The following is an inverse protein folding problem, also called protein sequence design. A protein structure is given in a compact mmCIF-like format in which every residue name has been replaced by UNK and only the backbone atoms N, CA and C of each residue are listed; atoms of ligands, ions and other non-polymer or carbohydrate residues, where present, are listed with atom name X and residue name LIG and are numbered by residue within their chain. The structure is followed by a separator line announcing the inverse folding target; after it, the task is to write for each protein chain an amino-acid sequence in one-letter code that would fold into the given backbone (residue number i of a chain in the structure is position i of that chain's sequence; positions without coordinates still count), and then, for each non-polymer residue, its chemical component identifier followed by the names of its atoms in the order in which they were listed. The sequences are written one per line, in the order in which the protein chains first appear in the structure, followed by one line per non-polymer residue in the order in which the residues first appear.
data_IF_358417013099
#
_entry.id   IF_358417013099
#
_cell.length_a   1.000
_cell.length_b   1.000
_cell.length_c   1.000
_cell.angle_alpha   90.00
_cell.angle_beta   90.00
_cell.angle_gamma   90.00
#
_symmetry.space_group_name_H-M   'P 1'
#
loop_
_entity.id
_entity.type
_entity.pdbx_description
1 polymer ?
#
# COMPACT_ATOMS: atom_id res chain seq x y z
N UNK A 1 17.98 3.93 -10.95
CA UNK A 1 16.64 3.82 -10.18
C UNK A 1 16.98 3.24 -8.63
N UNK A 2 16.57 4.34 -7.54
CA UNK A 2 17.17 4.34 -6.18
C UNK A 2 17.22 2.93 -5.39
N UNK A 3 17.96 2.30 -4.55
CA UNK A 3 17.94 1.03 -4.19
C UNK A 3 16.73 0.90 -3.49
N UNK A 4 16.28 1.92 -2.86
CA UNK A 4 14.71 1.67 -2.10
C UNK A 4 13.93 1.68 -2.92
N UNK A 5 13.72 1.78 -3.72
CA UNK A 5 12.30 1.74 -5.02
C UNK A 5 12.29 0.26 -5.86
N UNK A 6 13.50 0.17 -5.73
CA UNK A 6 14.04 -1.78 -6.33
C UNK A 6 13.91 -2.32 -4.91
N UNK A 7 14.02 -2.15 -4.05
CA UNK A 7 13.25 -3.09 -2.94
C UNK A 7 12.10 -2.62 -2.68
N UNK A 8 11.17 -1.81 -2.85
CA UNK A 8 9.79 -1.23 -2.82
C UNK A 8 9.23 -2.43 -3.51
N UNK A 9 9.52 -2.21 -5.30
CA UNK A 9 9.12 -2.79 -5.89
C UNK A 9 9.57 -4.54 -5.73
N UNK A 10 10.25 -4.87 -5.17
CA UNK A 10 9.97 -6.23 -4.85
C UNK A 10 10.02 -6.75 -3.95
N UNK A 11 9.14 -5.66 -2.68
CA UNK A 11 7.98 -6.71 -1.57
C UNK A 11 6.87 -6.21 -2.30
N UNK A 12 6.51 -5.39 -2.70
CA UNK A 12 5.14 -5.98 -3.17
C UNK A 12 4.70 -6.40 -4.68
N UNK A 13 5.54 -7.04 -5.23
CA UNK A 13 5.72 -7.69 -6.23
C UNK A 13 5.56 -9.38 -5.69
N UNK A 14 5.90 -9.32 -4.60
CA UNK A 14 6.40 -10.77 -3.47
C UNK A 14 7.75 -11.30 -4.16
N UNK A 15 8.65 -10.54 -4.90
CA UNK A 15 10.03 -11.33 -5.49
C UNK A 15 10.58 -11.38 -4.27
N UNK A 16 10.41 -11.31 -3.13
CA UNK A 16 11.12 -11.46 -1.48
C UNK A 16 10.85 -12.88 -1.15
N UNK A 17 9.74 -13.68 -1.83
CA UNK A 17 9.87 -15.08 -1.09
C UNK A 17 10.70 -16.20 -2.52
N UNK A 18 10.77 -17.38 -1.86
CA UNK A 18 11.27 -18.25 -2.70
C UNK A 18 10.73 -18.87 -3.85
N UNK A 19 8.97 -18.56 -3.63
CA UNK A 19 8.17 -18.76 -4.57
C UNK A 19 8.18 -17.90 -6.04
N UNK A 20 8.26 -17.24 -5.37
CA UNK A 20 8.11 -15.67 -6.60
C UNK A 20 6.88 -15.31 -7.00
N UNK A 21 5.58 -16.14 -6.16
CA UNK A 21 4.50 -16.11 -6.53
C UNK A 21 3.71 -14.65 -5.82
N UNK A 22 3.43 -13.60 -6.60
CA UNK A 22 3.00 -12.14 -6.02
C UNK A 22 1.58 -12.81 -5.02
N UNK A 23 0.93 -13.73 -5.64
CA UNK A 23 -0.64 -13.98 -4.76
C UNK A 23 0.20 -14.57 -3.35
N UNK A 24 1.44 -15.27 -3.10
CA UNK A 24 1.78 -15.92 -1.77
C UNK A 24 2.76 -14.93 -0.97
N UNK A 25 2.46 -13.44 -1.62
CA UNK A 25 3.69 -13.01 -1.15
C UNK A 25 3.14 -11.23 -0.94
N UNK A 26 3.33 -10.47 -0.15
CA UNK A 26 3.12 -8.95 -0.46
C UNK A 26 4.12 -8.16 0.66
N UNK A 27 3.30 -6.79 0.60
CA UNK A 27 4.20 -5.85 1.41
C UNK A 27 2.68 -5.46 2.80
N UNK A 28 3.42 -4.64 3.41
CA UNK A 28 2.38 -3.97 4.26
C UNK A 28 3.15 -2.93 4.68
N UNK A 29 2.44 -1.73 5.33
CA UNK A 29 3.09 -0.60 5.73
C UNK A 29 2.88 -0.19 7.39
N UNK A 30 3.86 0.19 7.83
CA UNK A 30 3.70 0.42 9.59
C UNK A 30 4.12 1.66 9.49
N UNK A 31 3.20 2.04 10.14
CA UNK A 31 3.87 4.22 10.86
C UNK A 31 3.90 3.78 12.11
N UNK A 32 5.09 4.14 12.25
CA UNK A 32 5.11 4.66 14.21
C UNK A 32 5.76 6.05 14.35
N UNK A 33 4.87 6.20 15.69
CA UNK A 33 5.41 7.65 16.14
C UNK A 33 6.88 7.62 16.51
N UNK A 34 7.22 9.03 16.78
CA UNK A 34 8.71 9.23 17.29
C UNK A 34 8.98 8.11 18.80
N UNK A 35 8.28 8.42 19.20
CA UNK A 35 8.40 7.03 20.51
C UNK A 35 8.01 5.47 20.21
N UNK A 36 8.05 5.26 18.77
CA UNK A 36 8.20 3.88 18.69
C UNK A 36 6.90 2.83 18.81
N UNK A 37 5.48 4.28 19.29
CA UNK A 37 4.01 3.55 18.80
C UNK A 37 3.42 3.78 17.76
N UNK A 38 2.90 2.36 17.23
CA UNK A 38 2.36 1.90 16.03
C UNK A 38 1.30 2.81 16.04
N UNK A 39 0.92 3.64 15.22
CA UNK A 39 0.12 4.70 14.92
C UNK A 39 -1.31 4.25 13.62
N UNK A 40 -0.49 3.00 12.91
CA UNK A 40 -0.90 2.59 11.73
C UNK A 40 0.05 1.32 11.30
N UNK A 41 -1.15 0.57 10.40
CA UNK A 41 -0.52 -0.64 10.09
C UNK A 41 -1.99 -1.08 8.84
N UNK A 42 -1.24 -1.46 7.65
CA UNK A 42 -2.09 -2.52 6.61
C UNK A 42 -1.37 -2.72 5.37
N UNK A 43 -1.87 -3.85 4.92
CA UNK A 43 -1.42 -4.00 3.51
C UNK A 43 -1.26 -3.10 2.87
N UNK A 44 -0.57 -3.18 1.38
CA UNK A 44 0.02 -2.55 0.65
C UNK A 44 -0.51 -3.02 -0.61
N UNK A 45 -1.64 -2.60 -1.66
CA UNK A 45 -1.87 -2.79 -2.78
C UNK A 45 -0.72 -2.64 -3.70
N UNK A 46 -0.33 -3.66 -4.14
CA UNK A 46 0.90 -3.59 -5.43
C UNK A 46 1.37 -2.81 -6.34
N UNK A 47 0.56 -1.36 -6.44
CA UNK A 47 0.65 -0.02 -6.81
C UNK A 47 1.55 1.08 -6.05
N UNK A 48 2.44 1.16 -6.76
CA UNK A 48 3.00 2.43 -6.30
C UNK A 48 3.72 3.47 -7.11
N UNK A 49 3.93 4.76 -6.92
CA UNK A 49 4.00 5.76 -8.26
C UNK A 49 5.37 6.98 -7.11
N UNK A 50 6.49 7.22 -7.59
CA UNK A 50 6.93 8.51 -7.18
C UNK A 50 5.87 9.67 -8.04
N UNK A 51 5.87 10.67 -7.29
CA UNK A 51 5.12 11.96 -7.86
C UNK A 51 6.05 12.93 -8.69
N UNK A 52 5.62 13.43 -9.77
CA UNK A 52 6.13 13.85 -10.77
C UNK A 52 6.60 15.14 -10.60
N UNK A 53 6.28 16.00 -9.87
CA UNK A 53 6.07 17.41 -9.19
C UNK A 53 7.19 17.18 -8.25
N UNK A 54 7.15 16.62 -7.21
CA UNK A 54 7.67 16.10 -5.94
C UNK A 54 8.50 15.15 -5.71
N UNK A 55 9.51 15.02 -5.91
CA UNK A 55 10.48 13.54 -6.09
C UNK A 55 10.71 12.96 -4.65
N UNK A 56 9.68 13.81 -3.71
CA UNK A 56 10.14 13.26 -2.34
C UNK A 56 8.79 13.01 -1.82
N UNK A 57 7.75 13.08 -2.93
CA UNK A 57 6.15 12.34 -3.12
C UNK A 57 5.79 11.12 -3.07
N UNK A 58 5.19 10.19 -2.87
CA UNK A 58 4.85 9.20 -3.06
C UNK A 58 3.90 8.38 -2.91
N UNK A 59 2.75 8.29 -4.01
CA UNK A 59 1.69 7.67 -3.78
C UNK A 59 1.76 6.22 -3.36
N UNK A 60 1.02 5.53 -2.61
CA UNK A 60 0.69 4.06 -2.40
C UNK A 60 -0.89 3.70 -1.70
N UNK A 61 -0.87 2.71 -2.17
CA UNK A 61 -2.54 2.41 -1.50
C UNK A 61 -2.65 1.43 -0.71
N UNK A 62 -2.83 1.97 0.91
CA UNK A 62 -3.34 1.12 2.11
C UNK A 62 -4.56 0.24 1.69
N UNK A 63 -4.51 -1.28 1.65
CA UNK A 63 -5.63 -1.96 1.83
C UNK A 63 -6.48 -2.21 2.76
N UNK A 64 -7.54 -0.85 3.16
CA UNK A 64 -8.58 -0.97 4.44
C UNK A 64 -9.70 -0.93 4.23
N UNK A 65 -10.86 -1.30 4.62
CA UNK A 65 -11.95 -1.39 5.11
C UNK A 65 -12.67 -2.09 4.53
N UNK A 66 -12.03 -3.32 3.96
CA UNK A 66 -12.87 -4.28 3.22
C UNK A 66 -13.48 -5.10 4.51
N UNK A 67 -14.89 -5.75 3.43
CA UNK A 67 -15.54 -5.93 4.43
C UNK A 67 -16.66 -7.15 3.64
N UNK A 68 -17.97 -7.86 3.88
CA UNK A 68 -18.56 -8.76 3.30
C UNK A 68 -19.81 -7.92 2.80
N UNK A 69 -19.62 -7.45 2.02
CA UNK A 69 -21.19 -7.13 1.16
C UNK A 69 -22.71 -7.66 2.06
N UNK A 70 -23.57 -6.84 1.92
CA UNK A 70 -25.17 -7.27 2.56
C UNK A 70 -25.59 -7.54 1.41
N UNK A 71 -24.98 -7.75 0.06
CA UNK A 71 -25.70 -7.93 -0.87
C UNK A 71 -25.80 -9.43 -1.21
N UNK A 72 -26.34 -10.37 -1.23
CA UNK A 72 -26.27 -11.52 -1.67
C UNK A 72 -25.46 -11.89 -2.80
N UNK A 73 -24.47 -13.06 -2.37
CA UNK A 73 -23.73 -13.45 -3.50
C UNK A 73 -22.47 -12.66 -4.28
N UNK A 74 -22.43 -11.43 -3.52
CA UNK A 74 -21.14 -10.27 -3.71
C UNK A 74 -20.42 -10.55 -3.28
N UNK A 75 -20.08 -11.35 -1.78
CA UNK A 75 -18.94 -11.66 -1.42
C UNK A 75 -17.98 -10.49 -0.66
N UNK A 76 -16.92 -10.75 -0.58
CA UNK A 76 -16.17 -9.71 0.17
C UNK A 76 -15.91 -8.81 -0.54
N UNK A 77 -15.89 -7.41 -0.08
CA UNK A 77 -15.74 -5.93 -0.74
C UNK A 77 -14.98 -4.85 -0.69
N UNK A 78 -14.69 -4.18 -1.33
CA UNK A 78 -13.71 -2.79 -1.08
C UNK A 78 -14.51 -1.51 -1.38
N UNK A 79 -14.11 -0.77 -0.52
CA UNK A 79 -14.69 0.48 -0.96
C UNK A 79 -13.52 1.61 -1.67
N UNK A 80 -13.29 1.87 -2.47
CA UNK A 80 -12.37 2.30 -2.98
C UNK A 80 -12.27 3.77 -2.58
N UNK A 81 -12.84 4.72 -2.16
CA UNK A 81 -12.75 5.81 -1.81
C UNK A 81 -12.10 5.87 -0.28
N UNK A 82 -12.33 4.74 0.66
CA UNK A 82 -12.16 4.27 1.91
C UNK A 82 -10.09 3.65 1.63
N UNK A 83 -10.19 2.69 0.96
CA UNK A 83 -8.69 2.00 0.10
C UNK A 83 -8.19 3.12 -0.42
N UNK A 84 -8.40 4.51 -0.12
CA UNK A 84 -8.11 5.46 -1.70
C UNK A 84 -6.28 5.35 -1.55
N UNK A 85 -5.89 5.90 -2.61
CA UNK A 85 -4.36 6.24 -2.58
C UNK A 85 -3.81 7.32 -1.48
N UNK A 86 -2.75 6.99 -0.68
CA UNK A 86 -2.16 7.87 -0.13
C UNK A 86 -0.61 8.89 -0.32
N UNK A 87 -0.52 9.70 -0.49
CA UNK A 87 0.90 10.45 -0.43
C UNK A 87 1.58 10.29 0.82
N UNK A 88 2.67 10.02 0.79
CA UNK A 88 3.52 9.53 1.38
C UNK A 88 5.00 10.84 1.55
N UNK A 89 5.24 11.49 2.11
CA UNK A 89 6.07 12.86 2.11
C UNK A 89 7.26 11.94 3.05
N UNK A 90 8.35 11.93 2.21
CA UNK A 90 9.55 11.64 3.13
C UNK A 90 10.75 12.55 3.03
N UNK A 91 12.01 12.71 4.05
CA UNK A 91 12.55 13.42 4.07
C UNK A 91 14.18 12.41 3.69
N UNK A 92 14.09 11.34 4.18
CA UNK A 92 15.08 10.34 3.88
C UNK A 92 14.40 8.92 3.55
N UNK A 93 14.83 7.50 3.08
CA UNK A 93 14.68 6.40 2.69
C UNK A 93 16.34 5.93 2.39
N UNK A 94 15.67 4.63 3.28
CA UNK A 94 16.74 3.69 3.47
C UNK A 94 16.14 2.15 3.58
N UNK A 95 17.01 1.19 3.08
CA UNK A 95 16.78 -0.34 3.22
C UNK A 95 17.41 -1.07 4.22
N UNK A 96 16.70 -1.44 5.32
CA UNK A 96 17.33 -1.56 6.37
C UNK A 96 18.08 -2.85 6.22
N UNK A 97 19.11 -3.46 7.76
CA UNK A 97 19.43 -4.73 7.37
C UNK A 97 18.26 -6.41 7.48
N UNK A 98 16.93 -6.12 7.49
CA UNK A 98 16.42 -7.31 7.06
C UNK A 98 15.31 -6.87 5.56
N UNK A 99 15.81 -5.64 4.83
CA UNK A 99 15.28 -5.32 3.27
C UNK A 99 14.14 -4.87 3.38
N UNK A 100 13.50 -4.01 4.97
CA UNK A 100 12.43 -3.38 4.96
C UNK A 100 13.14 -1.99 4.21
N UNK A 101 11.76 -1.55 3.53
CA UNK A 101 12.23 0.31 2.98
C UNK A 101 11.42 0.89 4.37
N UNK A 102 12.57 1.29 4.89
CA UNK A 102 11.95 2.45 5.73
C UNK A 102 12.34 3.97 5.60
N UNK A 103 11.48 4.68 5.26
CA UNK A 103 11.05 6.20 5.18
C UNK A 103 10.83 6.90 5.99
N UNK A 104 11.32 7.76 6.77
CA UNK A 104 11.53 9.04 7.66
C UNK A 104 10.53 10.12 7.21
N UNK A 105 9.34 10.01 7.71
CA UNK A 105 8.68 11.09 7.18
C UNK A 105 8.71 12.58 7.21
N UNK A 106 8.07 13.56 6.43
CA UNK A 106 7.94 15.18 7.12
C UNK A 106 7.01 15.27 8.09
N UNK A 107 7.49 15.70 8.95
CA UNK A 107 6.89 16.06 10.26
C UNK A 107 5.86 17.75 9.72
N UNK A 108 4.58 17.78 9.74
CA UNK A 108 3.59 18.81 9.43
C UNK A 108 4.21 20.22 10.25
N UNK A 109 4.40 20.22 11.18
CA UNK A 109 4.82 21.21 12.56
C UNK A 109 6.46 20.86 12.62
N UNK A 110 7.66 20.57 12.21
CA UNK A 110 8.82 20.75 12.50
C UNK A 110 9.11 19.35 13.75
N UNK A 111 8.56 18.92 14.04
CA UNK A 111 8.54 18.19 14.90
C UNK A 111 9.24 16.58 14.76
N UNK A 112 9.85 15.92 15.41
CA UNK A 112 10.24 13.80 15.21
C UNK A 112 9.27 13.63 14.34
N UNK A 113 9.64 13.61 13.25
CA UNK A 113 8.49 12.65 12.02
C UNK A 113 8.73 11.38 12.57
N UNK A 114 7.39 10.92 12.10
CA UNK A 114 7.11 8.95 11.95
C UNK A 114 7.62 8.70 11.15
N UNK A 115 8.09 7.66 11.23
CA UNK A 115 8.60 6.62 10.18
C UNK A 115 7.69 5.34 9.91
N UNK A 116 7.50 5.54 8.26
CA UNK A 116 6.96 4.59 7.66
C UNK A 116 7.97 3.57 7.32
N UNK A 117 7.37 1.95 7.94
CA UNK A 117 8.39 0.92 7.22
C UNK A 117 7.34 -0.24 6.33
N UNK A 118 8.13 -0.11 5.76
CA UNK A 118 7.42 -1.20 4.40
C UNK A 118 8.06 -2.52 4.63
N UNK A 119 7.64 -3.83 4.48
CA UNK A 119 8.02 -5.08 4.98
C UNK A 119 6.81 -5.80 4.40
N UNK A 120 7.40 -7.38 4.55
CA UNK A 120 6.68 -8.31 3.71
C UNK A 120 5.07 -8.35 4.67
N UNK A 121 4.01 -8.54 4.21
CA UNK A 121 3.10 -8.55 5.11
C UNK A 121 2.72 -10.25 5.73
N UNK A 122 2.24 -10.84 6.59
CA UNK A 122 2.31 -11.70 6.95
C UNK A 122 0.54 -12.31 8.00
N UNK A 123 0.48 -13.31 7.49
CA UNK A 123 -0.95 -14.34 8.26
C UNK A 123 -2.21 -13.21 7.71
N UNK A 124 -3.26 -12.58 8.65
CA UNK A 124 -4.06 -12.05 8.37
C UNK A 124 -4.13 -10.94 7.47
N UNK A 125 -3.12 -9.98 6.78
CA UNK A 125 -2.55 -9.19 5.71
C UNK A 125 -2.44 -9.91 3.98
N UNK A 126 -1.79 -11.27 4.56
CA UNK A 126 -1.68 -11.80 3.22
C UNK A 126 -3.22 -12.14 2.78
N UNK A 127 -3.83 -12.78 4.05
CA UNK A 127 -5.60 -12.82 3.57
C UNK A 127 -6.18 -12.01 2.58
N UNK A 128 -5.84 -10.82 3.28
CA UNK A 128 -6.57 -9.02 3.27
C UNK A 128 -6.28 -8.76 1.87
N UNK A 129 -4.64 -9.17 1.55
CA UNK A 129 -4.15 -8.95 -0.14
C UNK A 129 -4.86 -9.86 -1.07
N UNK A 130 -5.21 -11.19 -0.43
CA UNK A 130 -5.42 -12.27 -1.66
C UNK A 130 -7.25 -11.49 -1.55
N UNK A 131 -7.92 -11.67 -0.75
CA UNK A 131 -9.29 -10.41 -1.30
C UNK A 131 -9.45 -9.25 -1.81
N UNK A 132 -8.26 -8.76 -1.64
CA UNK A 132 -7.93 -6.91 -2.42
C UNK A 132 -7.85 -7.94 -4.20
N UNK A 133 -6.92 -8.87 -4.45
CA UNK A 133 -6.59 -9.20 -5.79
C UNK A 133 -8.20 -9.64 -6.56
N UNK A 134 -8.65 -10.55 -5.50
CA UNK A 134 -10.11 -10.93 -5.92
C UNK A 134 -11.09 -9.94 -6.03
N UNK A 135 -10.97 -8.67 -5.53
CA UNK A 135 -11.79 -7.58 -5.99
C UNK A 135 -11.36 -6.76 -6.66
N UNK A 136 -10.00 -6.67 -6.83
CA UNK A 136 -9.70 -6.05 -8.31
C UNK A 136 -9.83 -6.91 -9.65
N UNK A 137 -10.05 -8.08 -9.88
CA UNK A 137 -10.44 -8.87 -10.96
C UNK A 137 -12.16 -8.68 -11.52
N UNK A 138 -12.49 -7.67 -10.29
CA UNK A 138 -13.76 -7.75 -10.48
C UNK A 138 -14.27 -6.53 -11.16
N UNK A 139 -13.38 -5.49 -11.43
CA UNK A 139 -13.28 -4.22 -11.46
C UNK A 139 -13.51 -3.87 -13.45
N UNK A 140 -14.24 -3.33 -13.66
CA UNK A 140 -14.43 -2.68 -14.96
C UNK A 140 -12.42 -2.36 -15.40
N UNK A 141 -12.16 -2.63 -16.96
CA UNK A 141 -10.87 -2.35 -17.01
C UNK A 141 -10.21 -0.48 -17.06
N UNK A 142 -11.32 0.02 -17.27
CA UNK A 142 -10.70 1.41 -17.11
C UNK A 142 -10.51 2.28 -15.19
N UNK A 143 -11.66 1.30 -14.28
CA UNK A 143 -11.36 0.88 -12.67
C UNK A 143 -10.02 0.51 -12.61
N UNK A 144 -9.94 -0.67 -13.26
CA UNK A 144 -8.53 -1.15 -12.94
C UNK A 144 -6.85 -0.15 -13.30
N UNK A 145 -7.18 0.06 -14.23
CA UNK A 145 -5.99 1.37 -14.98
C UNK A 145 -6.03 2.65 -13.93
N UNK A 146 -7.26 2.89 -13.61
CA UNK A 146 -7.27 3.78 -12.26
C UNK A 146 -6.74 3.93 -11.09
N UNK A 147 -6.49 2.32 -10.88
CA UNK A 147 -6.06 1.84 -9.37
C UNK A 147 -4.76 1.64 -9.47
N UNK A 148 -4.13 1.15 -11.36
CA UNK A 148 -2.40 1.17 -11.32
C UNK A 148 -1.95 2.20 -11.35
N UNK A 149 -2.26 3.40 -12.12
CA UNK A 149 -1.93 4.84 -12.31
C UNK A 149 -2.06 5.30 -10.83
N UNK A 150 -2.49 4.95 -10.22
CA UNK A 150 -2.75 5.60 -8.78
C UNK A 150 -3.48 6.82 -9.03
N UNK A 151 -4.33 7.37 -9.62
CA UNK A 151 -4.93 8.78 -10.43
C UNK A 151 -5.96 9.08 -9.40
N UNK A 152 -6.81 8.29 -9.04
CA UNK A 152 -8.01 8.95 -8.30
C UNK A 152 -7.92 8.94 -7.00
N UNK A 153 -8.43 9.67 -5.99
CA UNK A 153 -8.40 9.73 -4.73
C UNK A 153 -9.99 9.76 -3.62
N UNK A 154 -11.01 9.69 -5.43
CA UNK A 154 -12.52 9.44 -4.87
C UNK A 154 -13.04 9.27 -5.49
N UNK A 155 -13.82 8.00 -5.85
CA UNK A 155 -14.34 6.89 -6.80
C UNK A 155 -15.91 7.34 -6.84
N UNK A 156 -16.24 7.00 -8.29
CA UNK A 156 -18.03 6.93 -8.19
C UNK A 156 -18.39 5.99 -9.38
N UNK A 157 -19.17 5.14 -8.59
CA UNK A 157 -19.95 3.93 -8.88
C UNK A 157 -19.81 3.01 -8.20
N UNK A 158 -19.96 1.65 -8.66
CA UNK A 158 -20.85 0.30 -7.96
C UNK A 158 -19.32 0.22 -6.25
N UNK A 159 -18.42 1.04 -6.31
CA UNK A 159 -17.45 0.59 -5.22
C UNK A 159 -17.03 2.22 -4.33
N UNK A 160 -17.85 3.04 -5.08
CA UNK A 160 -17.42 4.14 -4.41
C UNK A 160 -17.91 4.68 -2.61
#
# INVERSE_FOLDING_TARGET
MNTWTNQLTNLLEGAHTSTGDPLDAGARIVVTESGGTEAFRAPLARHWREDEDDPRLLWIRPVVGGGLSPEPGVGYVFNLSVARRRAVHWRSAEVDSRGAVVLRLVAAYGGDGQTARIEPAGGAELEELGRWDTFVDRLSPKEEQALEELAEDSWSGRFA
#
